data_IF_974671799878
#
_entry.id   IF_974671799878
#
_cell.length_a   1.000
_cell.length_b   1.000
_cell.length_c   1.000
_cell.angle_alpha   90.00
_cell.angle_beta   90.00
_cell.angle_gamma   90.00
#
_symmetry.space_group_name_H-M   'P 1'
#
loop_
_entity.id
_entity.type
_entity.pdbx_description
1 polymer ?
#
# COMPACT_ATOMS: atom_id res chain seq x y z
N UNK A 1 1.34 12.41 16.87
CA UNK A 1 0.16 11.55 16.23
C UNK A 1 -1.38 11.91 15.80
N UNK A 2 -2.15 12.01 15.06
CA UNK A 2 -3.09 12.39 14.73
C UNK A 2 -4.49 11.54 15.33
N UNK A 3 -5.53 12.67 15.61
CA UNK A 3 -6.44 11.87 16.59
C UNK A 3 -7.08 10.71 15.86
N UNK A 4 -7.74 9.74 16.43
CA UNK A 4 -8.62 8.41 16.49
C UNK A 4 -10.14 8.70 16.20
N UNK A 5 -10.58 9.93 16.26
CA UNK A 5 -11.73 10.59 16.18
C UNK A 5 -11.47 12.18 15.28
N UNK A 6 -11.71 12.51 14.11
CA UNK A 6 -11.14 13.49 13.96
C UNK A 6 -12.81 14.33 13.23
N UNK A 7 -12.60 15.89 13.95
CA UNK A 7 -13.43 16.39 13.32
C UNK A 7 -13.39 16.47 11.12
N UNK A 8 -14.64 17.31 11.01
CA UNK A 8 -14.59 17.26 9.50
C UNK A 8 -13.79 18.24 8.86
N UNK A 9 -13.40 19.48 9.43
CA UNK A 9 -12.27 20.51 9.23
C UNK A 9 -10.89 19.82 9.27
N UNK A 10 -10.87 18.99 10.06
CA UNK A 10 -9.00 17.89 10.12
C UNK A 10 -9.37 17.12 8.48
N UNK A 11 -10.83 16.50 8.28
CA UNK A 11 -10.64 15.16 7.26
C UNK A 11 -10.66 16.35 5.84
N UNK A 12 -11.41 17.50 5.94
CA UNK A 12 -10.82 18.50 4.65
C UNK A 12 -9.68 19.02 4.72
N UNK A 13 -8.68 19.40 6.02
CA UNK A 13 -7.82 19.20 5.55
C UNK A 13 -6.34 18.24 5.22
N UNK A 14 -6.91 17.29 5.91
CA UNK A 14 -5.64 16.18 4.80
C UNK A 14 -6.29 15.81 3.55
N UNK A 15 -7.48 15.71 3.32
CA UNK A 15 -8.07 15.86 1.75
C UNK A 15 -7.30 17.05 0.91
N UNK A 16 -7.36 18.11 1.56
CA UNK A 16 -6.67 19.53 0.70
C UNK A 16 -5.12 18.73 0.75
N UNK A 17 -4.27 18.48 2.00
CA UNK A 17 -3.09 18.32 1.44
C UNK A 17 -2.48 16.88 0.51
N UNK A 18 -3.56 16.07 0.42
CA UNK A 18 -3.45 14.62 -0.51
C UNK A 18 -3.51 15.44 -1.82
N UNK A 19 -4.63 16.08 -1.71
CA UNK A 19 -4.76 16.69 -3.32
C UNK A 19 -3.81 17.41 -4.30
N UNK A 20 -3.06 18.85 -3.44
CA UNK A 20 -2.18 19.78 -3.35
C UNK A 20 -0.84 18.79 -3.65
N UNK A 21 -0.60 17.63 -3.01
CA UNK A 21 0.61 16.59 -3.45
C UNK A 21 0.64 16.14 -4.60
N UNK A 22 -0.75 16.11 -4.83
CA UNK A 22 -1.25 15.05 -6.53
C UNK A 22 -0.89 16.26 -7.83
N UNK A 23 -1.51 17.67 -7.03
CA UNK A 23 -0.92 18.73 -7.95
C UNK A 23 0.61 18.80 -8.66
N UNK A 24 1.30 19.28 -7.23
CA UNK A 24 2.76 19.24 -7.45
C UNK A 24 3.04 18.41 -8.28
N UNK A 25 3.32 17.28 -8.19
CA UNK A 25 3.61 16.03 -9.22
C UNK A 25 3.87 16.15 -10.26
N UNK A 26 5.37 16.19 -10.62
CA UNK A 26 5.36 16.02 -12.38
C UNK A 26 4.69 14.76 -13.11
N UNK A 27 4.43 15.38 -14.36
CA UNK A 27 3.88 14.66 -15.24
C UNK A 27 4.78 12.98 -15.29
N UNK A 28 6.57 12.69 -15.04
CA UNK A 28 6.97 11.59 -14.93
C UNK A 28 6.29 11.17 -13.89
N UNK A 29 6.43 11.54 -12.72
CA UNK A 29 5.97 10.99 -11.34
C UNK A 29 4.80 10.84 -11.07
N UNK A 30 3.64 11.29 -12.28
CA UNK A 30 2.20 10.83 -12.02
C UNK A 30 1.85 9.97 -13.16
N UNK A 31 3.09 9.70 -14.17
CA UNK A 31 2.95 8.26 -15.07
C UNK A 31 3.58 7.24 -13.99
N UNK A 32 4.58 7.45 -13.44
CA UNK A 32 5.68 6.26 -12.47
C UNK A 32 4.61 6.02 -11.72
N UNK A 33 3.66 6.55 -11.08
CA UNK A 33 2.78 6.39 -9.55
C UNK A 33 1.69 5.88 -10.37
N UNK A 34 0.61 5.74 -11.35
CA UNK A 34 -0.33 5.13 -11.85
C UNK A 34 -0.20 3.80 -12.44
N UNK A 35 1.30 3.18 -12.69
CA UNK A 35 1.56 2.69 -13.41
C UNK A 35 2.13 1.46 -12.17
N UNK A 36 2.28 2.17 -10.98
CA UNK A 36 3.00 1.34 -9.70
C UNK A 36 2.10 -0.06 -9.37
N UNK A 37 1.21 0.01 -9.65
CA UNK A 37 0.32 -1.23 -8.79
C UNK A 37 0.21 -2.04 -10.14
N UNK A 38 -0.02 -1.69 -11.43
CA UNK A 38 0.19 -2.46 -12.53
C UNK A 38 1.25 -3.38 -12.60
N UNK A 39 2.21 -2.83 -12.65
CA UNK A 39 3.76 -3.17 -12.66
C UNK A 39 4.13 -4.03 -11.40
N UNK A 40 3.22 -4.03 -10.18
CA UNK A 40 3.39 -5.06 -8.87
C UNK A 40 2.15 -6.22 -9.57
N UNK A 41 1.09 -6.31 -10.22
CA UNK A 41 0.65 -6.69 -10.06
C UNK A 41 0.88 -8.10 -11.76
N UNK A 42 1.98 -7.46 -12.86
CA UNK A 42 1.99 -7.92 -13.60
C UNK A 42 2.87 -8.87 -13.24
N UNK A 43 3.86 -8.67 -11.70
CA UNK A 43 5.38 -9.18 -11.21
C UNK A 43 4.61 -10.64 -10.25
N UNK A 44 3.11 -9.89 -9.89
CA UNK A 44 2.51 -10.80 -8.84
C UNK A 44 1.91 -12.18 -9.66
N UNK A 45 1.52 -11.62 -11.20
CA UNK A 45 1.53 -13.05 -11.73
C UNK A 45 2.22 -13.79 -12.64
N UNK A 46 3.30 -13.05 -12.54
CA UNK A 46 4.65 -13.82 -12.94
C UNK A 46 5.11 -15.09 -12.18
N UNK A 47 5.44 -14.35 -10.71
CA UNK A 47 5.93 -15.30 -9.97
C UNK A 47 4.88 -16.47 -9.63
N UNK A 48 3.86 -16.40 -9.70
CA UNK A 48 2.75 -17.03 -9.46
C UNK A 48 2.14 -18.01 -10.44
N UNK A 49 2.74 -18.06 -11.69
CA UNK A 49 2.27 -18.79 -12.67
C UNK A 49 0.30 -18.05 -13.31
N UNK A 50 0.73 -17.16 -13.34
CA UNK A 50 -0.81 -16.40 -13.74
C UNK A 50 -1.62 -16.49 -12.61
N UNK A 51 -1.44 -17.21 -11.13
CA UNK A 51 -2.38 -16.38 -10.24
C UNK A 51 -2.32 -16.01 -9.32
N UNK A 52 -2.77 -14.55 -10.08
CA UNK A 52 -2.12 -12.97 -9.29
C UNK A 52 -2.38 -12.88 -8.12
N UNK A 53 -3.82 -13.52 -7.75
CA UNK A 53 -4.34 -13.28 -6.13
C UNK A 53 -3.56 -14.20 -5.17
N UNK A 54 -2.98 -15.00 -5.78
CA UNK A 54 -1.51 -15.79 -5.03
C UNK A 54 -0.81 -15.13 -4.37
N UNK A 55 0.19 -14.64 -5.53
CA UNK A 55 1.44 -13.78 -6.03
C UNK A 55 1.34 -12.40 -5.18
N UNK A 56 -0.21 -12.13 -5.13
CA UNK A 56 -0.39 -10.52 -4.64
C UNK A 56 -0.31 -10.73 -3.01
N UNK A 57 -0.88 -12.08 -2.49
CA UNK A 57 -1.06 -12.31 -1.00
C UNK A 57 0.16 -12.47 -0.51
N UNK A 58 1.28 -13.43 -1.11
CA UNK A 58 2.54 -13.56 -0.58
C UNK A 58 3.44 -12.27 -0.64
N UNK A 59 3.29 -11.48 -2.16
CA UNK A 59 4.49 -10.31 -1.76
C UNK A 59 3.53 -9.32 -0.43
N UNK A 60 2.11 -9.15 -0.10
CA UNK A 60 1.77 -8.47 0.90
C UNK A 60 2.08 -9.26 2.28
N UNK A 61 2.17 -10.56 2.71
CA UNK A 61 2.55 -11.18 3.52
C UNK A 61 4.11 -11.14 4.07
N UNK A 62 4.74 -10.85 2.88
CA UNK A 62 6.07 -10.80 2.92
C UNK A 62 6.81 -8.98 3.14
N UNK A 63 5.57 -8.32 2.82
CA UNK A 63 6.08 -6.64 2.59
C UNK A 63 6.34 -6.11 3.68
N UNK A 64 6.82 -6.19 4.92
CA UNK A 64 6.65 -5.73 6.62
C UNK A 64 8.19 -5.23 6.46
N UNK A 65 8.49 -3.90 6.77
CA UNK A 65 10.19 -4.01 6.72
C UNK A 65 11.10 -4.15 5.50
N UNK A 66 10.65 -3.84 4.42
CA UNK A 66 11.75 -4.82 2.84
C UNK A 66 11.52 -3.62 2.16
N UNK A 67 11.96 -3.49 1.20
CA UNK A 67 12.49 -2.24 0.25
C UNK A 67 11.17 -3.31 -0.79
N UNK A 68 10.99 -2.86 -1.92
CA UNK A 68 10.06 -3.82 -3.29
C UNK A 68 11.31 -4.45 -3.98
N UNK A 69 12.81 -3.85 -4.03
CA UNK A 69 13.57 -4.81 -4.39
C UNK A 69 13.66 -6.39 -3.60
N UNK A 70 13.89 -5.87 -2.49
CA UNK A 70 13.76 -7.07 -1.74
C UNK A 70 12.76 -8.29 -1.23
N UNK A 71 11.32 -7.25 -1.76
CA UNK A 71 10.17 -8.12 -1.13
C UNK A 71 10.38 -9.03 -2.57
N UNK A 72 10.33 -8.42 -3.86
CA UNK A 72 10.56 -8.85 -4.97
C UNK A 72 11.62 -9.84 -4.60
N UNK A 73 12.39 -10.85 -4.08
CA UNK A 73 13.15 -11.44 -4.29
C UNK A 73 13.03 -12.09 -3.46
N UNK A 74 12.56 -12.11 -2.16
CA UNK A 74 12.02 -12.96 -1.13
C UNK A 74 10.48 -13.66 -1.71
N UNK A 75 9.61 -13.23 -2.44
CA UNK A 75 8.74 -13.88 -2.83
C UNK A 75 8.72 -14.71 -4.43
N UNK A 76 9.97 -14.87 -5.24
CA UNK A 76 10.55 -15.17 -6.05
C UNK A 76 11.06 -15.95 -5.76
N UNK A 77 11.64 -16.05 -4.97
CA UNK A 77 12.50 -17.41 -3.76
C UNK A 77 11.56 -18.05 -3.43
N UNK A 78 10.50 -17.75 -2.95
CA UNK A 78 9.70 -19.15 -2.01
C UNK A 78 8.59 -19.62 -3.18
N UNK A 79 8.61 -19.22 -4.03
CA UNK A 79 7.94 -20.19 -5.71
C UNK A 79 8.77 -20.49 -5.90
N UNK A 80 10.07 -20.33 -6.07
CA UNK A 80 10.61 -21.39 -6.38
C UNK A 80 11.50 -22.59 -5.85
N UNK A 81 11.47 -22.31 -4.27
CA UNK A 81 11.88 -23.28 -3.62
C UNK A 81 10.77 -23.31 -3.39
N UNK A 82 9.54 -23.51 -3.54
CA UNK A 82 8.26 -23.83 -2.93
C UNK A 82 7.91 -23.39 -1.01
N UNK A 83 8.71 -22.92 -0.89
CA UNK A 83 8.45 -22.12 0.90
C UNK A 83 9.23 -21.17 1.17
N UNK A 84 8.66 -20.23 1.92
CA UNK A 84 9.03 -18.65 2.13
C UNK A 84 9.86 -18.51 3.57
N UNK A 85 11.25 -18.02 3.07
CA UNK A 85 11.92 -17.95 3.98
C UNK A 85 12.52 -16.41 4.56
N UNK A 86 13.63 -16.31 5.30
CA UNK A 86 14.34 -15.42 5.35
C UNK A 86 13.73 -13.74 5.88
N UNK A 87 12.90 -13.94 6.28
CA UNK A 87 11.56 -13.26 6.92
C UNK A 87 11.00 -13.65 8.60
N UNK A 88 10.75 -12.58 9.35
CA UNK A 88 10.22 -13.41 10.67
C UNK A 88 9.20 -14.49 10.08
N UNK A 89 8.99 -14.92 11.36
CA UNK A 89 8.16 -16.54 11.76
C UNK A 89 6.93 -16.05 10.71
N UNK A 90 5.82 -14.80 11.59
CA UNK A 90 4.46 -14.79 11.21
C UNK A 90 4.68 -14.43 9.65
N UNK A 91 5.21 -13.61 8.80
CA UNK A 91 5.54 -13.17 7.53
C UNK A 91 5.69 -14.79 6.90
N UNK A 92 6.02 -15.26 7.15
CA UNK A 92 6.66 -16.70 6.39
C UNK A 92 5.50 -17.48 6.64
N UNK A 93 4.68 -17.67 8.05
CA UNK A 93 3.41 -18.58 7.92
C UNK A 93 2.59 -18.02 7.45
N UNK A 94 2.44 -17.00 7.02
CA UNK A 94 1.29 -16.19 6.20
C UNK A 94 1.61 -16.73 4.46
N UNK A 95 2.74 -16.43 4.41
CA UNK A 95 3.48 -16.46 2.84
C UNK A 95 2.83 -18.08 2.49
N UNK A 96 3.75 -18.98 3.19
CA UNK A 96 2.88 -20.76 3.31
C UNK A 96 2.07 -21.02 3.12
N UNK A 97 1.27 -20.89 4.02
CA UNK A 97 -0.19 -20.48 3.98
C UNK A 97 -1.06 -20.17 2.72
N UNK A 98 -0.82 -18.69 2.12
CA UNK A 98 -1.39 -18.75 0.97
C UNK A 98 -0.46 -19.69 -0.33
N UNK A 99 0.71 -19.76 -0.40
CA UNK A 99 1.24 -20.84 -1.57
C UNK A 99 0.69 -21.94 -1.73
N UNK A 100 0.60 -22.63 0.12
CA UNK A 100 -0.73 -23.94 0.12
C UNK A 100 -1.96 -24.38 -0.08
N UNK A 101 -3.01 -22.88 -0.82
CA UNK A 101 -4.13 -22.55 -1.19
C UNK A 101 -4.93 -21.78 -0.21
N UNK A 102 -4.49 -21.45 0.81
CA UNK A 102 -5.32 -20.55 1.40
C UNK A 102 -5.61 -19.30 1.13
N UNK A 103 -7.00 -18.58 0.74
CA UNK A 103 -6.96 -17.58 0.23
C UNK A 103 -6.51 -16.13 0.97
N UNK A 104 -5.90 -15.60 0.54
CA UNK A 104 -4.97 -13.91 1.26
C UNK A 104 -6.13 -13.76 2.19
N UNK A 105 -7.07 -13.06 1.62
CA UNK A 105 -8.26 -12.74 2.72
C UNK A 105 -8.65 -13.28 4.02
N UNK A 106 -8.22 -14.85 4.35
CA UNK A 106 -8.18 -15.78 5.10
C UNK A 106 -7.14 -15.40 6.38
N UNK A 107 -5.92 -14.85 5.84
CA UNK A 107 -4.26 -14.80 6.54
C UNK A 107 -3.90 -13.82 6.49
N UNK A 108 -4.34 -12.66 5.48
CA UNK A 108 -3.96 -11.53 5.78
C UNK A 108 -4.94 -10.57 6.20
N UNK A 109 -4.24 -9.25 7.53
CA UNK A 109 -4.91 -8.45 8.16
C UNK A 109 -5.37 -7.45 7.31
N UNK A 110 -6.88 -7.83 6.76
CA UNK A 110 -7.51 -7.48 5.84
C UNK A 110 -7.73 -5.38 6.17
N UNK A 111 -7.68 -4.94 6.83
CA UNK A 111 -8.49 -3.78 7.63
C UNK A 111 -7.20 -2.78 7.67
N UNK A 112 -6.04 -3.67 7.56
CA UNK A 112 -4.62 -2.58 7.43
C UNK A 112 -4.03 -3.08 6.77
N UNK A 113 -2.63 -1.82 6.35
CA UNK A 113 -1.47 -1.76 5.08
C UNK A 113 -1.55 -2.94 4.89
N UNK A 114 -1.04 -3.94 5.32
CA UNK A 114 -0.91 -5.50 4.21
C UNK A 114 -2.35 -5.88 3.78
N UNK A 115 -3.52 -5.74 4.06
CA UNK A 115 -4.23 -6.21 3.57
C UNK A 115 -4.76 -5.39 2.47
N UNK A 116 -4.24 -4.12 2.62
CA UNK A 116 -4.70 -3.11 1.65
C UNK A 116 -3.58 -3.22 0.24
N UNK A 117 -2.81 -3.58 0.78
CA UNK A 117 -1.09 -3.47 0.13
C UNK A 117 -1.50 -5.04 -1.02
N UNK A 118 -2.11 -5.84 -0.53
CA UNK A 118 -2.60 -6.99 -1.44
C UNK A 118 -3.64 -6.94 -2.41
N UNK A 119 -5.03 -5.76 -2.02
CA UNK A 119 -6.41 -5.71 -2.94
C UNK A 119 -5.52 -4.77 -4.01
N UNK A 120 -4.78 -3.39 -3.87
CA UNK A 120 -4.21 -2.87 -4.44
C UNK A 120 -3.26 -3.54 -5.54
N UNK A 121 -2.35 -4.59 -5.43
CA UNK A 121 -1.77 -5.63 -6.27
C UNK A 121 -2.93 -6.64 -7.05
N UNK A 122 -3.52 -7.15 -6.16
CA UNK A 122 -4.45 -8.15 -6.89
C UNK A 122 -5.83 -7.33 -8.29
N UNK A 123 -5.98 -6.40 -7.58
CA UNK A 123 -6.83 -5.54 -8.63
C UNK A 123 -6.06 -3.61 -8.38
N UNK A 124 -5.71 -3.40 -9.40
CA UNK A 124 -4.83 -2.14 -9.88
C UNK A 124 -6.05 -1.33 -9.78
N UNK A 125 -6.97 -1.45 -10.40
CA UNK A 125 -8.62 -0.81 -10.47
C UNK A 125 -9.66 -0.89 -9.13
N UNK A 126 -8.80 -1.30 -8.46
CA UNK A 126 -10.13 -1.63 -6.75
C UNK A 126 -10.03 0.22 -6.23
N UNK A 127 -11.80 0.42 -6.54
CA UNK A 127 -12.21 1.67 -6.24
C UNK A 127 -11.92 2.05 -4.82
N UNK A 128 -11.60 0.70 -3.98
CA UNK A 128 -11.97 1.21 -2.49
C UNK A 128 -10.23 1.21 -1.70
N UNK A 129 -9.22 0.46 -2.57
CA UNK A 129 -8.72 -0.16 -1.82
C UNK A 129 -6.89 0.84 -1.82
N UNK A 130 -6.90 1.11 -0.50
CA UNK A 130 -5.59 2.56 -0.47
C UNK A 130 -4.70 1.96 0.43
N UNK A 131 -3.48 2.05 0.71
CA UNK A 131 -2.23 1.68 1.30
C UNK A 131 -1.80 2.67 2.19
N UNK A 132 -2.36 3.12 3.70
CA UNK A 132 -1.69 3.99 4.47
C UNK A 132 -0.09 3.20 4.94
N UNK A 133 0.70 3.90 4.45
CA UNK A 133 1.95 3.88 4.90
C UNK A 133 2.21 5.15 5.78
N UNK A 134 3.96 5.25 5.85
CA UNK A 134 4.04 6.08 6.71
C UNK A 134 4.21 7.66 5.93
N UNK A 135 4.23 7.29 4.39
CA UNK A 135 4.66 8.49 4.25
C UNK A 135 3.14 8.93 3.52
N UNK A 136 2.32 8.55 3.37
CA UNK A 136 0.60 8.38 3.13
C UNK A 136 0.20 9.66 3.97
N UNK A 137 0.70 9.13 5.70
CA UNK A 137 0.63 9.64 6.56
C UNK A 137 1.10 11.04 6.45
N UNK A 138 2.27 10.88 6.41
CA UNK A 138 3.26 12.45 6.52
C UNK A 138 2.86 13.33 5.18
N UNK A 139 2.50 12.86 4.67
CA UNK A 139 1.57 13.52 3.24
C UNK A 139 0.28 14.47 3.46
N UNK A 140 -0.21 13.61 4.14
CA UNK A 140 -1.80 13.99 4.50
C UNK A 140 -1.78 15.08 5.79
N UNK A 141 -0.95 14.83 6.31
CA UNK A 141 -0.51 15.98 8.01
C UNK A 141 0.57 16.97 7.32
N UNK A 142 1.13 17.12 6.17
CA UNK A 142 1.74 18.01 6.00
C UNK A 142 3.17 18.22 6.86
N UNK A 143 3.58 16.64 7.36
CA UNK A 143 4.71 16.96 8.71
C UNK A 143 5.51 15.54 8.54
N UNK A 144 6.89 15.80 8.13
CA UNK A 144 7.73 14.56 8.19
C UNK A 144 7.97 14.33 9.65
N UNK A 145 7.63 13.02 9.82
CA UNK A 145 7.81 12.33 11.25
C UNK A 145 8.99 11.68 11.21
N UNK A 146 9.69 11.61 10.19
CA UNK A 146 11.42 10.84 10.50
C UNK A 146 10.68 9.10 11.22
N UNK A 147 11.79 9.04 12.34
CA UNK A 147 11.16 7.35 12.51
C UNK A 147 10.16 7.62 14.09
N UNK A 148 9.49 8.69 14.16
CA UNK A 148 8.70 8.74 14.88
C UNK A 148 7.28 8.12 14.72
N UNK A 149 6.76 7.17 15.92
CA UNK A 149 5.29 6.37 15.90
C UNK A 149 4.18 7.63 15.14
N UNK A 150 3.25 7.06 14.15
CA UNK A 150 2.12 7.78 13.36
C UNK A 150 1.08 6.95 14.01
N UNK A 151 1.20 6.27 14.91
CA UNK A 151 0.35 5.12 15.48
C UNK A 151 -0.76 4.47 14.71
N UNK A 152 0.04 4.53 13.72
CA UNK A 152 -1.14 3.60 12.27
C UNK A 152 -1.52 2.60 12.62
N UNK A 153 -1.18 1.39 13.53
CA UNK A 153 -1.74 0.41 14.11
C UNK A 153 -2.98 0.40 14.55
N UNK A 154 -3.39 1.74 15.19
CA UNK A 154 -5.13 2.20 15.63
C UNK A 154 -4.97 1.74 14.01
N UNK A 155 -6.44 1.69 14.18
CA UNK A 155 -7.46 0.90 12.90
C UNK A 155 -8.52 2.28 12.90
N UNK A 156 -8.74 3.17 13.90
CA UNK A 156 -9.68 4.28 13.54
C UNK A 156 -8.61 5.35 12.51
N UNK A 157 -7.46 5.64 13.24
CA UNK A 157 -6.32 6.43 12.90
C UNK A 157 -6.42 5.95 10.86
N UNK A 158 -5.89 4.75 10.99
CA UNK A 158 -5.58 4.03 9.08
C UNK A 158 -7.00 4.50 8.89
N UNK A 159 -8.00 4.31 9.18
CA UNK A 159 -9.28 4.44 8.09
C UNK A 159 -9.89 6.16 8.31
N UNK A 160 -9.19 6.41 9.36
CA UNK A 160 -9.02 8.11 8.55
C UNK A 160 -8.28 8.39 7.71
N UNK A 161 -7.05 8.07 7.22
CA UNK A 161 -6.43 8.71 6.36
C UNK A 161 -7.09 7.84 4.84
N UNK A 162 -6.91 6.78 4.89
CA UNK A 162 -7.88 6.39 3.80
C UNK A 162 -9.05 6.61 3.29
N UNK A 163 -10.22 7.45 4.24
CA UNK A 163 -10.95 7.82 4.14
C UNK A 163 -10.55 9.28 3.13
N UNK A 164 -9.59 10.02 3.81
CA UNK A 164 -9.27 11.09 3.19
C UNK A 164 -8.42 10.71 1.49
N UNK A 165 -7.34 9.83 1.85
CA UNK A 165 -7.41 10.06 0.36
C UNK A 165 -8.34 8.90 -0.57
N UNK A 166 -9.15 8.57 -0.40
CA UNK A 166 -10.62 7.98 -1.44
C UNK A 166 -11.38 9.52 -1.36
N UNK A 167 -11.91 10.25 -1.00
CA UNK A 167 -11.99 11.63 -0.99
C UNK A 167 -11.36 12.36 -2.01
N UNK A 168 -9.93 12.52 -1.94
CA UNK A 168 -9.54 13.05 -2.58
C UNK A 168 -9.39 12.73 -4.45
N UNK A 169 -9.20 10.99 -4.04
CA UNK A 169 -9.00 10.16 -5.11
C UNK A 169 -10.48 10.47 -6.05
N UNK A 170 -11.64 10.75 -5.26
CA UNK A 170 -13.05 11.16 -5.62
C UNK A 170 -12.79 12.40 -6.76
N UNK A 171 -12.35 13.71 -6.21
CA UNK A 171 -12.25 14.50 -6.67
C UNK A 171 -11.40 14.86 -7.53
N UNK A 172 -10.38 13.93 -7.79
CA UNK A 172 -9.47 13.69 -8.39
C UNK A 172 -9.89 13.43 -9.92
N UNK A 173 -10.72 12.50 -9.73
CA UNK A 173 -11.25 11.53 -11.48
C UNK A 173 -10.16 10.71 -10.98
N UNK A 174 -9.69 9.78 -9.82
CA UNK A 174 -8.69 9.14 -9.83
C UNK A 174 -8.94 7.32 -8.98
N UNK A 175 -8.16 6.39 -9.07
CA UNK A 175 -8.43 5.46 -8.40
C UNK A 175 -7.32 5.56 -7.11
N UNK A 176 -7.76 5.38 -5.78
CA UNK A 176 -7.40 5.83 -4.33
C UNK A 176 -5.82 5.62 -4.50
N UNK A 177 -5.25 3.83 -4.82
CA UNK A 177 -4.16 3.27 -5.08
C UNK A 177 -3.26 4.28 -6.03
N UNK A 178 -3.96 4.90 -6.77
CA UNK A 178 -3.07 5.63 -7.93
C UNK A 178 -3.14 7.10 -7.47
N UNK A 179 -3.41 7.84 -6.64
CA UNK A 179 -4.02 8.50 -5.85
C UNK A 179 -2.23 8.43 -4.79
N UNK A 180 -2.33 7.47 -3.75
CA UNK A 180 -0.77 7.39 -3.04
C UNK A 180 0.04 7.39 -3.64
N UNK A 181 -0.06 6.05 -4.53
CA UNK A 181 1.37 6.06 -5.49
C UNK A 181 2.02 7.05 -6.14
N UNK A 182 1.12 7.63 -6.92
CA UNK A 182 1.91 9.22 -7.35
C UNK A 182 2.14 10.31 -6.02
N UNK A 183 1.25 10.31 -5.22
CA UNK A 183 1.82 11.10 -4.01
C UNK A 183 3.51 11.04 -3.34
N UNK A 184 2.88 9.29 -3.34
CA UNK A 184 4.46 8.74 -2.80
C UNK A 184 5.60 8.86 -4.04
N UNK A 185 5.55 8.64 -4.98
CA UNK A 185 7.15 9.32 -5.72
C UNK A 185 7.11 10.36 -5.56
N UNK A 186 6.06 11.50 -5.55
CA UNK A 186 6.46 13.17 -5.14
C UNK A 186 6.68 13.66 -4.05
N UNK A 187 6.41 12.56 -3.02
CA UNK A 187 7.06 13.35 -1.66
C UNK A 187 8.81 12.13 -1.94
N UNK A 188 8.85 11.48 -2.12
CA UNK A 188 10.39 10.50 -1.98
C UNK A 188 11.27 11.14 -2.71
N UNK A 189 10.81 12.02 -3.52
CA UNK A 189 11.35 12.62 -4.85
C UNK A 189 11.90 14.04 -4.70
N UNK A 190 10.92 14.25 -3.47
CA UNK A 190 11.35 16.06 -3.03
C UNK A 190 12.76 16.75 -3.57
N UNK A 191 12.78 17.46 -3.92
CA UNK A 191 14.22 18.73 -3.63
C UNK A 191 14.05 19.31 -2.50
#
# INVERSE_FOLDING_TARGET
MIPVKSTEEQRAAYTQAIMDKWKSATLDQKRRGREWYVTAHEFAAEIAAGDTSKGAGVLAALSANKSWAENCRLARKAFAEGAASGHVRDAVTKANRIMAGTHPSEVLPMHIKTGCFYLCIADPENPDAVVIDRHAHDIAVRKIYGQRDRGLGAIGRYNLLAHCYRAAAQKIGEVPSKVQAVTWVAHIERK
#
